data_IF_337234586103
#
_entry.id   IF_337234586103
#
_cell.length_a   1.000
_cell.length_b   1.000
_cell.length_c   1.000
_cell.angle_alpha   90.00
_cell.angle_beta   90.00
_cell.angle_gamma   90.00
#
_symmetry.space_group_name_H-M   'P 1'
#
loop_
_entity.id
_entity.type
_entity.pdbx_description
1 polymer ?
#
# COMPACT_ATOMS: atom_id res chain seq x y z
N UNK A 1 -13.44 6.39 5.47
CA UNK A 1 -13.40 7.72 4.48
C UNK A 1 -12.66 7.38 3.42
N UNK A 2 -12.98 7.63 2.01
CA UNK A 2 -11.97 7.82 0.69
C UNK A 2 -11.61 9.19 0.86
N UNK A 3 -10.11 8.72 0.76
CA UNK A 3 -9.22 10.39 0.00
C UNK A 3 -8.70 9.60 -0.93
N UNK A 4 -8.50 10.32 -2.16
CA UNK A 4 -7.59 10.23 -3.35
C UNK A 4 -6.49 11.72 -3.72
N UNK A 5 -5.53 11.33 -3.73
CA UNK A 5 -3.84 11.74 -4.34
C UNK A 5 -3.98 11.59 -5.32
N UNK A 6 -3.33 13.04 -6.46
CA UNK A 6 -3.42 12.84 -7.71
C UNK A 6 -2.78 13.46 -8.00
N UNK A 7 -2.32 13.47 -9.80
CA UNK A 7 -2.11 15.13 -9.92
C UNK A 7 -3.04 16.11 -10.03
N UNK A 8 -2.64 17.64 -10.91
CA UNK A 8 -3.65 18.66 -10.40
C UNK A 8 -4.62 18.79 -11.78
N UNK A 9 -4.41 17.74 -12.72
CA UNK A 9 -5.05 18.05 -13.81
C UNK A 9 -6.08 16.89 -14.11
N UNK A 10 -5.51 15.65 -13.25
CA UNK A 10 -6.85 15.13 -12.96
C UNK A 10 -7.59 15.26 -11.57
N UNK A 11 -7.24 15.78 -10.90
CA UNK A 11 -7.80 16.38 -9.91
C UNK A 11 -9.14 16.98 -9.99
N UNK A 12 -9.21 17.82 -11.05
CA UNK A 12 -10.45 18.67 -11.46
C UNK A 12 -11.35 17.43 -12.21
N UNK A 13 -10.77 16.74 -13.01
CA UNK A 13 -12.04 14.97 -13.50
C UNK A 13 -12.59 14.55 -12.13
N UNK A 14 -12.03 14.58 -11.19
CA UNK A 14 -12.57 13.29 -10.34
C UNK A 14 -13.86 13.81 -9.40
N UNK A 15 -14.14 15.23 -9.42
CA UNK A 15 -15.34 15.85 -8.94
C UNK A 15 -16.40 15.41 -9.24
N UNK A 16 -16.02 15.33 -11.05
CA UNK A 16 -17.20 15.07 -12.44
C UNK A 16 -17.96 13.77 -11.99
N UNK A 17 -16.36 12.74 -12.23
CA UNK A 17 -16.63 11.29 -12.30
C UNK A 17 -17.26 10.86 -10.73
N UNK A 18 -16.97 11.53 -9.60
CA UNK A 18 -17.22 11.05 -8.34
C UNK A 18 -17.99 12.48 -7.69
N UNK A 19 -18.81 12.72 -7.42
CA UNK A 19 -19.59 13.87 -7.31
C UNK A 19 -20.25 13.75 -6.12
N UNK A 20 -20.51 12.25 -4.98
CA UNK A 20 -20.32 12.34 -3.85
C UNK A 20 -19.19 12.47 -3.17
N UNK A 21 -18.10 12.41 -3.66
CA UNK A 21 -16.62 12.75 -2.93
C UNK A 21 -16.81 13.70 -2.60
N UNK A 22 -16.31 14.24 -1.04
CA UNK A 22 -16.03 15.97 -0.55
C UNK A 22 -14.84 16.64 -1.14
N UNK A 23 -15.12 17.53 -2.02
CA UNK A 23 -13.64 18.38 -2.45
C UNK A 23 -12.38 18.28 -1.68
N UNK A 24 -12.61 18.61 -0.33
CA UNK A 24 -11.40 18.05 0.65
C UNK A 24 -10.75 16.93 1.01
N UNK A 25 -11.05 16.20 0.26
CA UNK A 25 -10.78 14.57 0.06
C UNK A 25 -9.88 14.22 -1.33
N UNK A 26 -9.69 14.90 -2.36
CA UNK A 26 -9.08 15.18 -2.90
C UNK A 26 -7.98 16.10 -2.74
N UNK A 27 -6.58 15.93 -3.10
CA UNK A 27 -5.58 15.92 -2.45
C UNK A 27 -4.47 16.00 -4.19
N UNK A 28 -4.64 17.43 -4.74
CA UNK A 28 -3.65 17.69 -6.10
C UNK A 28 -2.43 17.62 -5.57
N UNK A 29 -1.55 16.79 -6.26
CA UNK A 29 -0.20 17.47 -5.90
C UNK A 29 0.34 18.00 -6.96
N UNK A 30 0.86 19.08 -6.95
CA UNK A 30 1.82 19.94 -7.68
C UNK A 30 3.07 19.08 -8.38
N UNK A 31 3.65 18.08 -8.67
CA UNK A 31 4.23 17.23 -9.10
C UNK A 31 4.13 15.75 -8.81
N UNK A 32 3.84 14.80 -9.52
CA UNK A 32 4.13 13.46 -8.71
C UNK A 32 5.81 13.13 -8.76
N UNK A 33 5.87 12.43 -7.87
CA UNK A 33 7.23 11.98 -7.46
C UNK A 33 7.03 10.60 -6.48
N UNK A 34 6.14 9.54 -7.11
CA UNK A 34 6.27 8.54 -7.16
C UNK A 34 5.37 7.97 -5.71
N UNK A 35 5.18 7.28 -5.04
CA UNK A 35 4.25 6.61 -3.97
C UNK A 35 4.47 6.88 -2.72
N UNK A 36 5.77 7.03 -2.51
CA UNK A 36 6.27 7.56 -0.99
C UNK A 36 6.35 8.49 -0.59
N UNK A 37 6.40 9.95 -1.23
CA UNK A 37 5.69 11.02 -0.99
C UNK A 37 4.65 11.43 -1.03
N UNK A 38 3.60 10.75 -1.65
CA UNK A 38 2.42 10.76 -1.62
C UNK A 38 1.72 10.30 -0.60
N UNK A 39 2.02 9.04 0.18
CA UNK A 39 2.28 8.41 1.01
C UNK A 39 2.32 9.10 2.36
N UNK A 40 3.11 9.57 2.49
CA UNK A 40 4.13 10.50 3.74
C UNK A 40 3.14 11.76 3.76
N UNK A 41 2.79 12.62 2.74
CA UNK A 41 2.01 13.38 2.86
C UNK A 41 0.61 13.50 3.11
N UNK A 42 -0.15 12.37 2.91
CA UNK A 42 -1.05 11.64 3.45
C UNK A 42 -1.15 11.17 4.64
N UNK A 43 -0.24 10.76 5.37
CA UNK A 43 -0.23 10.00 6.62
C UNK A 43 -0.03 11.38 7.60
N UNK A 44 0.83 12.06 7.50
CA UNK A 44 1.07 13.63 8.32
C UNK A 44 -0.61 14.17 7.61
N UNK A 45 -1.04 14.22 6.63
CA UNK A 45 -2.26 15.46 6.46
C UNK A 45 -3.15 14.45 7.77
N UNK A 46 -3.49 12.66 8.03
CA UNK A 46 -4.93 12.03 8.01
C UNK A 46 -4.67 12.35 9.53
N UNK A 47 -2.93 12.03 10.14
CA UNK A 47 -2.97 12.18 11.02
C UNK A 47 -2.98 13.50 12.26
N UNK A 48 -3.00 14.12 11.56
CA UNK A 48 -3.53 16.27 11.81
C UNK A 48 -5.20 15.55 12.03
N UNK A 49 -5.52 15.41 11.02
CA UNK A 49 -7.22 15.82 11.34
C UNK A 49 -7.69 14.73 11.78
N UNK A 50 -7.30 13.44 12.12
CA UNK A 50 -7.44 12.30 12.51
C UNK A 50 -7.03 11.31 14.17
N UNK A 51 -6.26 12.05 14.35
CA UNK A 51 -5.20 11.60 14.98
C UNK A 51 -4.19 10.41 15.03
N UNK A 52 -4.56 9.05 14.74
CA UNK A 52 -3.36 7.74 14.22
C UNK A 52 -4.56 7.02 13.59
N UNK A 53 -5.21 7.32 12.51
CA UNK A 53 -5.94 6.44 11.55
C UNK A 53 -5.25 5.58 11.17
N UNK A 54 -5.72 3.79 11.00
CA UNK A 54 -5.01 2.83 10.05
C UNK A 54 -5.37 3.25 8.06
N UNK A 55 -4.60 3.56 7.66
CA UNK A 55 -4.85 3.67 6.20
C UNK A 55 -4.60 2.32 5.56
N UNK A 56 -5.28 2.45 4.64
CA UNK A 56 -5.80 1.08 3.39
C UNK A 56 -5.37 1.96 2.16
N UNK A 57 -3.65 1.76 1.07
CA UNK A 57 -3.40 2.63 -0.03
C UNK A 57 -3.87 1.28 -0.81
N UNK A 58 -4.53 2.49 -2.14
CA UNK A 58 -5.01 1.16 -3.45
C UNK A 58 -4.61 1.59 -4.00
N UNK A 59 -4.22 1.52 -5.49
CA UNK A 59 -3.93 1.78 -6.79
C UNK A 59 -5.36 1.95 -7.70
N UNK A 60 -5.61 3.38 -8.24
CA UNK A 60 -7.17 3.13 -8.75
C UNK A 60 -7.24 2.36 -10.23
N UNK A 61 -5.98 1.33 -10.78
CA UNK A 61 -5.77 0.85 -11.69
C UNK A 61 -6.41 -0.55 -11.20
N UNK A 62 -6.54 -1.40 -10.61
CA UNK A 62 -6.37 -2.68 -10.06
C UNK A 62 -8.21 -3.05 -10.28
N UNK A 63 -8.46 -4.19 -10.94
CA UNK A 63 -9.93 -4.57 -10.88
C UNK A 63 -9.97 -6.20 -9.96
N UNK A 64 -10.44 -5.93 -9.20
CA UNK A 64 -10.88 -6.88 -7.96
C UNK A 64 -12.38 -7.35 -7.62
N UNK A 65 -12.11 -8.63 -8.67
CA UNK A 65 -13.51 -8.98 -8.72
C UNK A 65 -14.24 -9.43 -7.82
N UNK A 66 -13.59 -10.41 -6.39
CA UNK A 66 -14.13 -11.06 -5.12
C UNK A 66 -14.03 -9.56 -4.20
N UNK A 67 -14.99 -9.01 -4.32
CA UNK A 67 -14.98 -7.89 -3.22
C UNK A 67 -14.93 -8.41 -1.87
N UNK A 68 -16.03 -9.35 -1.46
CA UNK A 68 -15.60 -10.15 0.01
C UNK A 68 -14.48 -10.62 0.36
N UNK A 69 -13.92 -11.56 -0.08
CA UNK A 69 -12.75 -12.05 0.11
C UNK A 69 -11.67 -10.77 -0.16
N UNK A 70 -11.54 -9.77 -0.85
CA UNK A 70 -11.00 -8.88 -0.62
C UNK A 70 -10.48 -7.77 0.58
N UNK A 71 -12.43 -7.52 1.13
CA UNK A 71 -12.86 -6.86 2.30
C UNK A 71 -12.13 -8.05 3.59
N UNK A 72 -12.10 -9.44 3.42
CA UNK A 72 -11.65 -10.29 5.20
C UNK A 72 -9.93 -10.01 4.59
N UNK A 73 -9.37 -9.97 3.59
CA UNK A 73 -7.90 -9.57 3.90
C UNK A 73 -7.76 -8.16 4.14
N UNK A 74 -8.45 -6.91 3.57
CA UNK A 74 -8.55 -5.51 4.27
C UNK A 74 -8.82 -6.14 5.80
N UNK A 75 -9.67 -6.71 6.41
CA UNK A 75 -9.87 -6.40 7.74
C UNK A 75 -8.29 -7.21 8.48
N UNK A 76 -7.75 -8.09 8.01
CA UNK A 76 -6.90 -9.27 8.51
C UNK A 76 -5.59 -8.12 8.47
N UNK A 77 -5.17 -7.48 7.24
CA UNK A 77 -4.21 -6.52 7.23
C UNK A 77 -4.68 -5.17 8.71
N UNK A 78 -5.64 -4.78 8.44
CA UNK A 78 -5.75 -3.55 9.66
C UNK A 78 -5.41 -4.32 10.97
N UNK A 79 -6.12 -5.41 10.83
CA UNK A 79 -5.62 -6.04 12.17
C UNK A 79 -4.21 -6.12 12.59
N UNK A 80 -3.69 -6.28 11.89
CA UNK A 80 -2.17 -6.91 11.46
C UNK A 80 -1.64 -5.52 12.00
N UNK A 81 -1.62 -4.54 10.97
CA UNK A 81 -1.23 -3.29 11.34
C UNK A 81 -1.64 -2.86 12.91
N UNK A 82 -2.55 -2.66 13.40
CA UNK A 82 -3.29 -1.73 14.56
C UNK A 82 -2.60 -2.72 15.71
N UNK A 83 -2.88 -4.33 15.81
CA UNK A 83 -2.67 -4.91 17.14
C UNK A 83 -0.81 -5.05 17.29
N UNK A 84 -0.51 -5.42 15.91
CA UNK A 84 1.37 -5.63 15.97
C UNK A 84 1.95 -4.56 15.58
N UNK A 85 1.65 -3.65 15.00
CA UNK A 85 2.39 -2.33 14.72
C UNK A 85 3.22 -2.56 13.19
N UNK A 86 2.82 -3.30 12.49
CA UNK A 86 3.42 -3.80 11.37
C UNK A 86 2.75 -2.78 9.84
N UNK A 87 3.89 -2.81 9.31
CA UNK A 87 3.51 -1.88 7.71
C UNK A 87 3.23 -3.37 6.73
N UNK A 88 1.81 -3.54 6.13
CA UNK A 88 1.40 -4.86 5.40
C UNK A 88 1.35 -4.51 3.82
N UNK A 89 1.52 -5.02 3.16
CA UNK A 89 1.25 -5.24 2.18
C UNK A 89 0.69 -6.77 1.75
N UNK A 90 -0.06 -6.89 0.35
CA UNK A 90 -0.79 -7.82 -0.05
C UNK A 90 -0.04 -7.95 -1.51
N UNK A 91 0.28 -9.66 -1.08
CA UNK A 91 0.93 -10.53 -1.87
C UNK A 91 -0.28 -11.30 -2.92
N UNK A 92 -0.04 -10.89 -4.21
CA UNK A 92 -0.60 -11.54 -5.15
C UNK A 92 0.14 -12.79 -6.06
N UNK A 93 -0.46 -14.28 -6.04
CA UNK A 93 -0.20 -15.10 -6.61
C UNK A 93 0.17 -14.69 -7.72
N UNK A 94 1.72 -15.21 -8.24
CA UNK A 94 2.09 -15.50 -9.70
C UNK A 94 1.56 -16.33 -10.81
N UNK A 95 0.91 -16.04 -11.61
CA UNK A 95 0.95 -16.91 -12.80
C UNK A 95 1.48 -17.02 -14.03
N UNK A 96 2.45 -16.07 -14.17
CA UNK A 96 3.34 -16.10 -15.24
C UNK A 96 5.05 -15.34 -14.77
N UNK A 97 5.95 -15.21 -15.31
CA UNK A 97 7.50 -14.68 -14.82
C UNK A 97 7.12 -13.24 -15.14
N UNK A 98 6.37 -11.98 -14.57
CA UNK A 98 6.13 -10.54 -14.57
C UNK A 98 7.38 -10.11 -14.53
N UNK A 99 7.65 -9.33 -15.58
CA UNK A 99 9.17 -8.81 -15.59
C UNK A 99 8.96 -7.20 -14.91
N UNK A 100 7.63 -6.30 -15.47
CA UNK A 100 7.31 -5.04 -14.21
C UNK A 100 6.64 -4.83 -13.05
N UNK A 101 6.71 -6.22 -12.29
CA UNK A 101 6.25 -6.07 -10.85
C UNK A 101 7.46 -6.00 -10.01
N UNK A 102 7.22 -5.71 -8.55
CA UNK A 102 7.92 -6.35 -7.69
C UNK A 102 7.36 -7.21 -7.18
N UNK A 103 8.60 -8.29 -6.80
CA UNK A 103 8.02 -9.85 -6.01
C UNK A 103 8.38 -9.50 -4.33
N UNK A 104 7.84 -10.39 -3.56
CA UNK A 104 7.84 -10.48 -2.28
C UNK A 104 7.88 -11.81 -1.92
N UNK A 105 9.17 -11.98 -0.72
CA UNK A 105 8.95 -13.30 -0.96
C UNK A 105 8.72 -13.62 0.90
N UNK A 106 7.50 -14.81 0.95
CA UNK A 106 7.12 -14.60 2.39
C UNK A 106 8.39 -15.77 3.31
N UNK A 107 8.42 -15.17 4.72
CA UNK A 107 9.02 -15.21 5.22
C UNK A 107 8.29 -16.33 6.30
N UNK A 108 8.68 -16.01 7.67
CA UNK A 108 7.85 -17.17 9.24
C UNK A 108 6.16 -16.83 9.01
N UNK A 109 5.53 -17.50 9.31
CA UNK A 109 3.84 -16.90 9.85
C UNK A 109 4.12 -16.21 11.01
N UNK A 110 3.44 -14.67 11.20
CA UNK A 110 3.69 -14.30 11.99
C UNK A 110 1.95 -14.35 12.97
N UNK A 111 0.84 -14.43 11.52
CA UNK A 111 -0.52 -14.92 12.54
C UNK A 111 -1.56 -15.41 10.91
N UNK A 112 -2.46 -16.61 11.88
CA UNK A 112 -3.35 -16.84 11.33
C UNK A 112 -4.58 -16.10 11.70
N UNK A 113 -5.57 -15.81 10.34
CA UNK A 113 -6.73 -15.31 10.77
C UNK A 113 -8.07 -16.30 9.86
N UNK A 114 -8.41 -16.87 10.44
CA UNK A 114 -9.39 -17.57 9.50
C UNK A 114 -8.60 -18.54 8.42
N UNK A 115 -8.97 -18.06 7.15
CA UNK A 115 -8.19 -19.00 6.11
C UNK A 115 -6.94 -18.19 5.64
N UNK A 116 -6.91 -16.84 6.11
CA UNK A 116 -5.85 -16.17 5.77
C UNK A 116 -4.50 -15.81 6.89
N UNK A 117 -3.54 -15.93 6.00
CA UNK A 117 -2.23 -15.89 6.91
C UNK A 117 -1.44 -14.82 6.69
N UNK A 118 -1.24 -13.95 7.84
CA UNK A 118 0.31 -12.82 7.48
C UNK A 118 1.40 -13.47 7.82
N UNK A 119 2.59 -13.52 6.68
CA UNK A 119 3.82 -13.73 7.00
C UNK A 119 4.70 -12.36 7.06
N UNK A 120 6.13 -12.87 8.12
CA UNK A 120 7.13 -11.62 7.89
C UNK A 120 7.42 -11.69 6.24
N UNK A 121 7.67 -10.76 5.80
CA UNK A 121 8.36 -10.65 4.69
C UNK A 121 10.03 -10.88 4.97
N UNK A 122 10.45 -11.72 4.09
CA UNK A 122 11.88 -12.20 3.86
C UNK A 122 12.37 -11.35 3.12
N UNK A 123 12.18 -11.09 1.82
CA UNK A 123 12.83 -10.17 1.00
C UNK A 123 12.07 -9.63 -0.21
N UNK A 124 12.09 -8.79 -0.65
CA UNK A 124 12.04 -8.17 -1.30
C UNK A 124 12.51 -7.45 -3.19
N UNK A 125 11.63 -7.89 -4.73
CA UNK A 125 12.93 -8.05 -5.59
C UNK A 125 11.98 -6.89 -6.50
N UNK A 126 12.54 -6.00 -6.45
CA UNK A 126 11.76 -4.73 -7.37
C UNK A 126 12.23 -4.97 -9.37
N UNK A 127 11.25 -5.45 -9.96
CA UNK A 127 11.10 -5.82 -11.35
C UNK A 127 12.11 -6.62 -11.57
N UNK A 128 12.53 -7.68 -11.59
CA UNK A 128 13.54 -8.50 -12.02
C UNK A 128 14.16 -9.21 -13.08
N UNK A 129 14.98 -9.48 -13.26
CA UNK A 129 14.94 -10.11 -14.89
C UNK A 129 14.31 -11.53 -15.04
N UNK A 130 13.71 -11.52 -16.08
CA UNK A 130 13.06 -12.78 -16.71
C UNK A 130 13.50 -14.08 -16.22
N UNK A 131 14.89 -14.31 -16.58
CA UNK A 131 15.72 -15.52 -15.65
C UNK A 131 14.87 -15.31 -14.00
N UNK A 132 15.07 -14.50 -12.75
CA UNK A 132 14.93 -14.23 -11.75
C UNK A 132 13.15 -14.61 -11.62
N UNK A 133 12.48 -13.92 -12.72
CA UNK A 133 10.83 -13.92 -12.36
C UNK A 133 10.72 -15.44 -12.88
N UNK A 134 11.18 -15.90 -13.43
CA UNK A 134 11.36 -17.73 -14.05
C UNK A 134 11.13 -18.56 -12.61
N UNK A 135 12.20 -18.13 -11.99
CA UNK A 135 12.55 -18.68 -10.46
C UNK A 135 12.01 -18.92 -9.74
N UNK A 136 11.00 -17.23 -9.20
CA UNK A 136 10.26 -17.04 -8.58
C UNK A 136 9.01 -17.58 -8.46
N UNK A 137 8.75 -17.72 -10.16
CA UNK A 137 7.00 -18.42 -10.19
C UNK A 137 6.89 -19.67 -9.61
N UNK A 138 7.74 -20.58 -9.88
CA UNK A 138 7.99 -21.71 -9.27
C UNK A 138 8.63 -21.99 -7.88
N UNK A 139 8.51 -21.12 -6.94
CA UNK A 139 8.63 -21.39 -5.64
C UNK A 139 7.33 -20.44 -5.02
N UNK A 140 6.37 -21.33 -3.95
CA UNK A 140 4.93 -21.01 -3.51
C UNK A 140 5.17 -19.64 -2.78
N UNK A 141 6.68 -19.53 -1.84
CA UNK A 141 6.97 -18.24 -1.01
C UNK A 141 6.98 -17.36 -1.56
N UNK A 142 6.96 -16.69 -3.25
CA UNK A 142 6.92 -15.83 -3.94
C UNK A 142 5.68 -15.46 -4.29
N UNK A 143 5.22 -13.87 -4.28
CA UNK A 143 4.09 -13.75 -4.40
C UNK A 143 4.81 -11.86 -5.49
N UNK A 144 3.62 -12.03 -6.46
CA UNK A 144 3.93 -10.03 -6.49
C UNK A 144 3.36 -9.24 -5.41
N UNK A 145 4.40 -8.01 -5.58
CA UNK A 145 3.86 -6.96 -4.48
C UNK A 145 2.69 -6.29 -5.51
N UNK A 146 1.46 -6.11 -5.03
CA UNK A 146 -0.18 -5.43 -5.52
C UNK A 146 0.21 -4.37 -5.44
N UNK A 147 1.23 -3.47 -4.67
CA UNK A 147 1.06 -2.21 -4.46
C UNK A 147 -0.12 -1.28 -4.02
N UNK A 148 -0.99 -2.47 -3.49
CA UNK A 148 -1.40 -2.20 -2.29
C UNK A 148 -0.97 -2.53 -0.44
N UNK A 149 -1.33 -1.20 0.49
CA UNK A 149 -0.76 -1.33 1.86
C UNK A 149 -1.61 -0.99 2.58
N UNK A 150 -1.40 -0.91 3.79
CA UNK A 150 -2.09 -1.23 5.13
C UNK A 150 -1.27 -0.96 6.41
N UNK A 151 -1.45 0.16 7.01
CA UNK A 151 -0.54 0.52 8.05
C UNK A 151 -1.29 1.72 8.83
N UNK A 152 -0.82 1.83 10.34
CA UNK A 152 -1.14 3.43 10.79
C UNK A 152 -0.62 4.23 10.61
N UNK A 153 -0.79 5.75 10.53
CA UNK A 153 -0.17 6.95 10.30
C UNK A 153 0.72 6.86 11.28
N UNK A 154 1.25 6.31 12.28
CA UNK A 154 2.06 6.32 12.94
C UNK A 154 3.07 5.54 12.87
N UNK A 155 2.60 4.26 12.32
CA UNK A 155 3.88 3.02 12.04
C UNK A 155 4.95 3.53 10.84
N UNK A 156 4.00 4.27 9.24
CA UNK A 156 4.76 4.64 8.66
C UNK A 156 5.30 5.92 8.88
N UNK A 157 4.92 7.02 9.48
CA UNK A 157 5.95 8.34 9.96
C UNK A 157 6.57 7.75 10.56
N UNK A 158 6.63 7.01 11.67
CA UNK A 158 8.05 6.32 12.28
C UNK A 158 8.71 5.54 11.37
N UNK A 159 8.30 4.82 10.51
CA UNK A 159 9.09 4.26 8.90
C UNK A 159 10.02 5.02 8.18
N UNK A 160 9.19 5.79 8.07
CA UNK A 160 9.75 6.93 7.13
C UNK A 160 11.11 7.89 8.02
N UNK A 161 10.75 8.24 9.08
CA UNK A 161 11.70 9.25 10.44
C UNK A 161 13.14 8.51 9.89
N UNK A 162 13.01 7.18 10.36
CA UNK A 162 14.13 6.17 10.29
C UNK A 162 14.89 6.25 8.92
N UNK A 163 14.12 5.77 7.99
CA UNK A 163 14.42 5.06 6.69
C UNK A 163 14.45 6.17 5.60
N UNK A 164 13.90 7.46 5.61
CA UNK A 164 13.76 8.53 4.52
C UNK A 164 14.23 9.81 5.02
N UNK A 165 14.89 10.00 6.14
CA UNK A 165 14.81 11.23 7.02
C UNK A 165 14.08 13.08 6.75
N UNK A 166 14.62 12.80 5.30
CA UNK A 166 14.89 14.22 4.63
C UNK A 166 13.28 13.89 4.21
N UNK A 167 12.85 13.12 3.33
CA UNK A 167 11.46 12.73 3.08
C UNK A 167 10.35 13.13 4.23
N UNK A 168 10.48 12.73 5.08
CA UNK A 168 10.05 12.70 6.60
C UNK A 168 9.89 14.33 6.93
N UNK A 169 11.08 14.86 7.10
CA UNK A 169 11.06 16.41 7.20
C UNK A 169 10.35 17.03 6.67
N UNK A 170 10.30 16.73 4.89
CA UNK A 170 9.49 17.55 4.19
C UNK A 170 7.80 17.87 4.52
N UNK A 171 7.75 16.09 4.25
CA UNK A 171 6.04 15.98 5.10
C UNK A 171 5.69 16.42 6.45
N UNK A 172 6.50 16.43 7.51
CA UNK A 172 5.85 17.01 8.51
C UNK A 172 6.12 18.44 8.72
N UNK A 173 6.41 19.06 7.66
CA UNK A 173 6.05 20.77 7.67
C UNK A 173 4.44 20.79 7.81
#
# INVERSE_FOLDING_TARGET
RIYIITDQSIAQRIHTVLPKLKKENVIAEPMGKNTSPAVGVMAAYLKKKYGNPTLLILSSDHLIPDRDLFMKHVNAAATIAEKHHKLVTFGIKPTYPEIGFGYVKSGKLIKKLGKISAFQLDSFHEKPELKKAKQFLRNPKFNWNSGMFCWTCDDILTAMEKHMPQLFKAVSQ
#
